data_IF_740486709158
#
_entry.id   IF_740486709158
#
_cell.length_a   1.000
_cell.length_b   1.000
_cell.length_c   1.000
_cell.angle_alpha   90.00
_cell.angle_beta   90.00
_cell.angle_gamma   90.00
#
_symmetry.space_group_name_H-M   'P 1'
#
loop_
_entity.id
_entity.type
_entity.pdbx_description
1 polymer ?
#
# COMPACT_ATOMS: atom_id res chain seq x y z
N UNK A 1 -9.91 1.33 29.74
CA UNK A 1 -9.41 1.17 28.21
C UNK A 1 -7.71 1.85 27.93
N UNK A 2 -6.72 0.84 27.68
CA UNK A 2 -5.61 1.33 27.79
C UNK A 2 -4.97 2.56 26.63
N UNK A 3 -5.29 4.02 26.27
CA UNK A 3 -4.85 4.30 25.15
C UNK A 3 -3.57 4.22 24.86
N UNK A 4 -2.41 4.46 25.95
CA UNK A 4 -1.03 4.32 25.75
C UNK A 4 -0.47 3.49 24.50
N UNK A 5 -1.20 1.84 25.39
CA UNK A 5 -0.50 0.42 24.45
C UNK A 5 -1.04 0.51 22.59
N UNK A 6 -2.38 1.28 22.86
CA UNK A 6 -2.55 1.55 21.19
C UNK A 6 -1.82 2.03 20.14
N UNK A 7 -0.91 3.24 20.52
CA UNK A 7 -0.61 3.65 19.25
C UNK A 7 0.88 3.40 19.22
N UNK A 8 1.68 2.67 20.47
CA UNK A 8 2.62 1.88 20.02
C UNK A 8 2.84 0.88 18.99
N UNK A 9 1.34 -0.09 19.15
CA UNK A 9 0.68 -1.28 18.66
C UNK A 9 0.98 -0.74 16.93
N UNK A 10 0.36 0.55 16.54
CA UNK A 10 0.43 0.75 15.07
C UNK A 10 1.07 1.18 14.56
N UNK A 11 2.29 1.90 15.54
CA UNK A 11 3.93 1.96 14.76
C UNK A 11 3.97 1.04 14.19
N UNK A 12 3.92 -0.11 15.10
CA UNK A 12 4.95 -1.35 14.62
C UNK A 12 4.07 -1.69 13.35
N UNK A 13 2.98 -1.97 13.32
CA UNK A 13 2.06 -2.98 11.92
C UNK A 13 2.64 -1.62 11.33
N UNK A 14 2.66 -0.26 10.78
CA UNK A 14 3.05 0.37 10.25
C UNK A 14 4.65 0.59 9.80
N UNK A 15 5.34 0.39 10.35
CA UNK A 15 6.75 0.12 9.98
C UNK A 15 6.78 -1.07 9.71
N UNK A 16 6.25 -2.24 9.96
CA UNK A 16 6.56 -3.51 9.35
C UNK A 16 5.98 -3.88 7.76
N UNK A 17 4.78 -2.76 7.78
CA UNK A 17 3.98 -2.82 6.06
C UNK A 17 4.81 -1.99 5.36
N UNK A 18 5.38 -1.03 6.44
CA UNK A 18 6.54 -0.09 5.32
C UNK A 18 8.00 -1.03 4.82
N UNK A 19 8.16 -1.64 5.59
CA UNK A 19 9.29 -2.30 4.96
C UNK A 19 9.01 -3.52 4.26
N UNK A 20 7.96 -3.86 4.04
CA UNK A 20 7.30 -5.14 3.72
C UNK A 20 6.71 -4.19 1.70
N UNK A 21 6.32 -2.93 1.85
CA UNK A 21 6.28 -2.75 0.89
C UNK A 21 7.56 -1.93 -0.25
N UNK A 22 8.78 -1.66 0.80
CA UNK A 22 9.59 -1.26 0.12
C UNK A 22 10.90 -2.79 -0.26
N UNK A 23 10.61 -3.89 0.14
CA UNK A 23 11.32 -4.70 -0.34
C UNK A 23 10.66 -5.43 -1.80
N UNK A 24 8.85 -4.95 -1.73
CA UNK A 24 8.54 -5.73 -2.97
C UNK A 24 8.86 -4.61 -4.02
N UNK A 25 8.73 -3.46 -3.54
CA UNK A 25 8.96 -2.15 -4.66
C UNK A 25 10.67 -3.12 -5.50
N UNK A 26 11.40 -2.83 -4.21
CA UNK A 26 12.87 -3.25 -5.07
C UNK A 26 12.74 -4.92 -5.83
N UNK A 27 12.30 -5.56 -5.33
CA UNK A 27 12.05 -6.84 -6.00
C UNK A 27 11.63 -6.55 -7.25
N UNK A 28 10.73 -5.93 -7.70
CA UNK A 28 9.78 -5.59 -8.80
C UNK A 28 10.51 -4.90 -9.95
N UNK A 29 11.42 -3.88 -9.23
CA UNK A 29 12.49 -3.08 -10.13
C UNK A 29 13.33 -3.94 -10.44
N UNK A 30 14.12 -4.38 -9.35
CA UNK A 30 15.21 -5.85 -9.42
C UNK A 30 15.35 -6.58 -10.63
N UNK A 31 13.84 -7.08 -10.72
CA UNK A 31 12.97 -8.15 -11.76
C UNK A 31 12.91 -7.97 -13.17
N UNK A 32 12.30 -6.47 -13.24
CA UNK A 32 11.73 -5.56 -13.72
C UNK A 32 10.08 -6.12 -13.98
N UNK A 33 9.78 -7.14 -13.56
CA UNK A 33 8.10 -7.52 -13.48
C UNK A 33 7.56 -7.01 -12.32
N UNK A 34 6.23 -6.72 -12.63
CA UNK A 34 5.20 -5.91 -12.22
C UNK A 34 4.40 -7.13 -11.40
N UNK A 35 3.48 -6.13 -11.17
CA UNK A 35 2.68 -7.13 -10.71
C UNK A 35 1.80 -8.25 -11.64
N UNK A 36 1.76 -9.65 -11.48
CA UNK A 36 0.72 -10.61 -12.54
C UNK A 36 -0.69 -10.75 -12.95
N UNK A 37 -0.81 -9.02 -13.04
CA UNK A 37 -2.38 -8.84 -13.08
C UNK A 37 -2.54 -8.28 -14.46
N UNK A 38 -3.99 -8.43 -15.19
CA UNK A 38 -4.34 -7.78 -16.37
C UNK A 38 -4.02 -6.63 -15.91
N UNK A 39 -3.90 -5.40 -17.46
CA UNK A 39 -4.40 -3.53 -17.02
C UNK A 39 -5.03 -3.23 -16.27
N UNK A 40 -6.53 -3.50 -16.63
CA UNK A 40 -8.08 -3.51 -16.00
C UNK A 40 -8.14 -3.77 -14.55
N UNK A 41 -7.33 -4.69 -14.23
CA UNK A 41 -7.04 -5.07 -12.60
C UNK A 41 -6.44 -4.20 -11.65
N UNK A 42 -5.25 -3.90 -12.47
CA UNK A 42 -4.11 -2.68 -12.01
C UNK A 42 -5.45 -1.64 -11.54
N UNK A 43 -5.89 -1.29 -12.81
CA UNK A 43 -6.78 0.49 -12.33
C UNK A 43 -7.92 -0.34 -11.12
N UNK A 44 -8.67 -1.39 -11.31
CA UNK A 44 -9.48 -1.56 -10.58
C UNK A 44 -8.69 -1.47 -8.86
N UNK A 45 -7.86 -1.96 -8.87
CA UNK A 45 -6.99 -1.99 -7.35
C UNK A 45 -6.64 -0.84 -6.86
N UNK A 46 -6.01 0.63 -7.86
CA UNK A 46 -5.67 2.06 -7.57
C UNK A 46 -7.00 2.39 -6.68
N UNK A 47 -8.25 2.06 -7.87
CA UNK A 47 -9.35 2.72 -7.41
C UNK A 47 -9.73 2.09 -5.85
N UNK A 48 -9.93 1.24 -5.83
CA UNK A 48 -9.95 0.65 -4.75
C UNK A 48 -9.06 1.31 -3.09
N UNK A 49 -8.15 0.87 -4.07
CA UNK A 49 -7.02 1.56 -2.37
C UNK A 49 -7.34 3.22 -2.25
N UNK A 50 -7.66 4.06 -3.30
CA UNK A 50 -7.81 5.14 -3.08
C UNK A 50 -9.48 5.41 -2.46
N UNK A 51 -10.04 4.78 -2.49
CA UNK A 51 -11.58 4.69 -1.75
C UNK A 51 -11.50 4.59 -0.36
N UNK A 52 -10.21 3.38 -0.16
CA UNK A 52 -10.46 3.15 1.12
C UNK A 52 -8.88 3.91 1.98
N UNK A 53 -8.16 4.78 1.30
CA UNK A 53 -7.64 6.01 1.62
C UNK A 53 -8.47 6.66 2.64
N UNK A 54 -9.27 7.16 1.15
CA UNK A 54 -10.51 8.81 1.38
C UNK A 54 -11.46 7.97 2.82
N UNK A 55 -11.66 6.71 3.16
CA UNK A 55 -12.51 6.45 4.11
C UNK A 55 -11.64 6.19 5.16
N UNK A 56 -10.32 5.80 5.39
CA UNK A 56 -9.49 5.90 6.47
C UNK A 56 -9.28 7.37 6.96
N UNK A 57 -8.85 8.27 5.90
CA UNK A 57 -9.00 9.61 6.09
C UNK A 57 -9.88 9.71 6.92
N UNK A 58 -11.48 10.34 6.71
CA UNK A 58 -12.07 10.61 7.25
C UNK A 58 -12.24 10.00 8.79
N UNK A 59 -12.07 8.62 8.88
CA UNK A 59 -11.90 7.91 10.52
C UNK A 59 -10.52 8.24 11.29
N UNK A 60 -9.76 8.72 10.85
CA UNK A 60 -8.13 9.06 11.89
C UNK A 60 -7.84 7.92 11.57
N UNK A 61 -7.74 6.81 10.53
CA UNK A 61 -7.28 5.51 10.90
C UNK A 61 -5.69 5.46 10.41
N UNK A 62 -4.96 5.80 10.94
CA UNK A 62 -3.01 5.82 10.55
C UNK A 62 -3.04 4.63 9.72
N UNK A 63 -3.25 3.33 9.72
CA UNK A 63 -3.16 2.09 9.60
C UNK A 63 -3.82 2.01 8.36
N UNK A 64 -5.09 2.04 8.14
CA UNK A 64 -6.14 1.90 7.07
C UNK A 64 -5.55 3.23 6.02
N UNK A 65 -5.12 4.26 6.77
CA UNK A 65 -4.38 5.28 5.81
C UNK A 65 -2.89 4.37 4.92
N UNK A 66 -2.52 3.70 5.73
CA UNK A 66 -0.90 3.46 5.45
C UNK A 66 -1.02 2.01 4.60
N UNK A 67 -1.91 1.67 4.81
CA UNK A 67 -2.22 -0.18 3.73
C UNK A 67 -2.64 0.63 2.31
N UNK A 68 -3.75 1.99 2.65
CA UNK A 68 -4.26 2.39 1.19
C UNK A 68 -3.27 2.93 0.28
N UNK A 69 -2.52 3.97 1.01
CA UNK A 69 -0.96 4.38 0.18
C UNK A 69 -0.22 3.38 -0.20
N UNK A 70 -0.14 2.42 0.30
CA UNK A 70 0.80 1.22 0.35
C UNK A 70 0.72 0.35 -0.95
N UNK A 71 -0.98 0.04 -1.45
CA UNK A 71 -1.26 -0.72 -1.82
C UNK A 71 -1.21 0.02 -3.30
N UNK A 72 -1.83 1.17 -3.01
CA UNK A 72 -1.73 2.26 -4.46
C UNK A 72 -0.17 2.37 -4.72
N UNK A 73 0.67 2.75 -4.11
CA UNK A 73 2.06 2.81 -4.38
C UNK A 73 2.89 1.31 -5.16
N UNK A 74 2.56 0.64 -4.89
CA UNK A 74 3.10 -1.05 -5.22
C UNK A 74 1.84 -1.14 -6.99
N UNK A 75 0.93 -0.59 -7.01
CA UNK A 75 0.31 -0.87 -8.60
C UNK A 75 0.43 0.15 -9.17
N UNK A 76 0.97 1.50 -8.70
CA UNK A 76 1.39 2.22 -9.97
C UNK A 76 2.81 1.86 -10.09
N UNK A 77 3.98 1.23 -9.46
CA UNK A 77 4.99 0.89 -9.67
C UNK A 77 4.75 -0.16 -10.67
N UNK A 78 4.11 -1.02 -10.51
CA UNK A 78 3.61 -2.36 -11.54
C UNK A 78 3.16 -1.79 -12.74
N UNK A 79 2.73 -0.86 -12.75
CA UNK A 79 1.94 0.30 -14.09
C UNK A 79 3.18 0.48 -15.05
N UNK A 80 4.02 1.51 -14.14
CA UNK A 80 5.31 1.75 -14.42
C UNK A 80 6.12 0.80 -15.30
N UNK A 81 6.56 -0.41 -14.44
CA UNK A 81 7.30 -1.46 -14.97
C UNK A 81 6.58 -1.94 -15.87
N UNK A 82 5.34 -2.23 -16.41
CA UNK A 82 5.19 -2.79 -17.50
C UNK A 82 4.97 -1.86 -18.78
N UNK A 83 4.77 -0.61 -18.55
CA UNK A 83 4.81 0.40 -19.40
C UNK A 83 6.45 0.55 -19.66
N UNK A 84 7.36 0.18 -18.99
CA UNK A 84 8.83 0.19 -19.85
C UNK A 84 9.17 -1.08 -20.78
#
# INVERSE_FOLDING_TARGET
MNKKRSNRFQITIIAILILAVIYFAFNMIQTGIGLDFNLFWHWIFIICFSFTTLMNLRSKSYIGIAIGLSGMFICVLSLILMAF
#
